data_IF_611200440122
#
_entry.id   IF_611200440122
#
_cell.length_a   1.000
_cell.length_b   1.000
_cell.length_c   1.000
_cell.angle_alpha   90.00
_cell.angle_beta   90.00
_cell.angle_gamma   90.00
#
_symmetry.space_group_name_H-M   'P 1'
#
loop_
_entity.id
_entity.type
_entity.pdbx_description
1 polymer ?
#
# COMPACT_ATOMS: atom_id res chain seq x y z
N UNK A 1 -11.27 6.02 14.32
CA UNK A 1 -10.81 6.49 12.87
C UNK A 1 -9.77 7.66 12.70
N UNK A 2 -8.71 7.44 12.27
CA UNK A 2 -8.02 8.64 11.53
C UNK A 2 -7.59 9.04 10.49
N UNK A 3 -6.95 9.67 10.26
CA UNK A 3 -6.66 10.15 8.92
C UNK A 3 -4.92 10.67 8.78
N UNK A 4 -4.63 10.52 7.76
CA UNK A 4 -3.32 10.57 7.28
C UNK A 4 -2.88 11.44 5.57
N UNK A 5 -2.01 12.11 6.32
CA UNK A 5 -1.51 13.22 4.65
C UNK A 5 -0.52 12.94 3.98
N UNK A 6 -0.19 11.67 3.19
CA UNK A 6 1.42 11.29 2.83
C UNK A 6 1.89 11.99 1.85
N UNK A 7 2.60 13.01 1.83
CA UNK A 7 3.39 13.61 1.01
C UNK A 7 4.52 12.72 -0.06
N UNK A 8 3.88 13.06 -0.92
CA UNK A 8 4.67 11.84 -2.21
C UNK A 8 5.46 12.64 -3.27
N UNK A 9 5.34 14.37 -2.93
CA UNK A 9 6.09 15.36 -4.28
C UNK A 9 7.30 15.74 -3.62
N UNK A 10 8.41 15.66 -4.25
CA UNK A 10 9.69 15.57 -3.97
C UNK A 10 10.62 14.32 -3.26
N UNK A 11 9.62 13.64 -3.57
CA UNK A 11 10.58 11.91 -3.50
C UNK A 11 11.10 11.26 -4.75
N UNK A 12 10.77 12.10 -5.58
CA UNK A 12 11.34 11.70 -7.05
C UNK A 12 11.96 12.98 -8.11
N UNK A 13 13.14 13.47 -8.08
CA UNK A 13 13.41 14.52 -8.69
C UNK A 13 13.34 14.42 -10.42
N UNK A 14 12.83 13.70 -10.85
CA UNK A 14 12.16 13.87 -12.51
C UNK A 14 10.87 13.65 -12.45
N UNK A 15 10.40 13.83 -13.66
CA UNK A 15 8.69 14.38 -12.81
C UNK A 15 8.08 13.33 -14.08
N UNK A 16 8.62 13.38 -14.90
CA UNK A 16 7.98 11.72 -15.61
C UNK A 16 7.65 10.52 -15.14
N UNK A 17 8.99 10.35 -14.19
CA UNK A 17 8.77 9.03 -13.80
C UNK A 17 8.05 9.11 -12.34
N UNK A 18 7.84 10.30 -11.45
CA UNK A 18 6.99 10.59 -10.51
C UNK A 18 5.41 10.40 -11.16
N UNK A 19 4.95 10.74 -12.41
CA UNK A 19 4.08 10.58 -12.78
C UNK A 19 3.66 9.10 -12.75
N UNK A 20 4.33 8.52 -13.32
CA UNK A 20 4.60 6.49 -13.88
C UNK A 20 4.44 6.41 -12.72
N UNK A 21 5.05 6.79 -11.47
CA UNK A 21 5.08 5.57 -10.51
C UNK A 21 4.07 6.04 -9.41
N UNK A 22 3.32 7.36 -9.83
CA UNK A 22 2.17 7.87 -9.23
C UNK A 22 0.94 7.13 -10.06
N UNK A 23 0.88 7.05 -10.94
CA UNK A 23 -0.09 5.98 -12.02
C UNK A 23 0.01 4.57 -11.64
N UNK A 24 1.39 4.16 -11.38
CA UNK A 24 1.37 2.67 -10.97
C UNK A 24 0.78 2.44 -9.85
N UNK A 25 0.92 3.28 -8.10
CA UNK A 25 0.16 3.29 -7.53
C UNK A 25 -1.32 2.96 -7.51
N UNK A 26 -2.00 3.97 -8.30
CA UNK A 26 -3.76 4.07 -9.04
C UNK A 26 -3.97 2.26 -9.40
N UNK A 27 -2.87 2.17 -10.23
CA UNK A 27 -3.15 1.15 -11.39
C UNK A 27 -4.32 1.16 -12.60
N UNK A 28 -4.22 0.34 -13.12
CA UNK A 28 -4.57 0.34 -14.19
C UNK A 28 -6.40 0.42 -13.67
N UNK A 29 -7.10 1.05 -14.62
CA UNK A 29 -8.79 1.39 -13.90
C UNK A 29 -9.00 1.80 -12.35
N UNK A 30 -7.66 1.72 -11.72
CA UNK A 30 -7.86 1.91 -10.57
C UNK A 30 -7.92 0.92 -9.59
N UNK A 31 -7.60 0.20 -10.33
CA UNK A 31 -7.80 -1.99 -9.31
C UNK A 31 -6.66 -1.81 -8.68
N UNK A 32 -5.42 -1.63 -8.91
CA UNK A 32 -4.53 -1.20 -7.34
C UNK A 32 -4.42 -0.39 -6.21
N UNK A 33 -5.05 0.21 -6.55
CA UNK A 33 -5.80 1.79 -5.30
C UNK A 33 -6.73 0.69 -4.66
N UNK A 34 -8.01 -0.27 -5.23
CA UNK A 34 -8.90 -0.49 -5.08
C UNK A 34 -8.36 -1.90 -3.95
N UNK A 35 -7.69 -2.93 -4.88
CA UNK A 35 -6.98 -3.85 -3.71
C UNK A 35 -6.86 -3.28 -2.77
N UNK A 36 -5.46 -2.27 -2.45
CA UNK A 36 -5.19 -1.49 -1.15
C UNK A 36 -6.24 -1.82 -0.12
N UNK A 37 -7.21 -0.73 -0.75
CA UNK A 37 -8.33 -0.04 -0.11
C UNK A 37 -8.97 -1.10 0.98
N UNK A 38 -9.52 -2.61 0.11
CA UNK A 38 -10.24 -3.63 0.38
C UNK A 38 -9.63 -4.46 1.32
N UNK A 39 -7.94 -4.25 0.98
CA UNK A 39 -6.79 -4.68 1.87
C UNK A 39 -6.91 -4.51 3.34
N UNK A 40 -6.39 -3.12 3.33
CA UNK A 40 -5.96 -2.39 4.64
C UNK A 40 -7.45 -1.56 5.15
N UNK A 41 -8.62 -1.86 4.60
CA UNK A 41 -9.51 -1.43 5.67
C UNK A 41 -9.53 0.21 5.39
N UNK A 42 -9.11 0.97 4.39
CA UNK A 42 -8.80 2.58 4.73
C UNK A 42 -9.66 2.45 3.02
N UNK A 43 -9.98 4.42 3.11
CA UNK A 43 -9.91 5.29 2.30
C UNK A 43 -9.21 6.18 1.57
N UNK A 44 -8.77 5.62 0.37
CA UNK A 44 -7.49 6.40 0.13
C UNK A 44 -7.71 7.01 -1.59
N UNK A 45 -7.08 8.24 -1.33
CA UNK A 45 -7.29 9.30 -2.43
C UNK A 45 -6.00 9.88 -3.14
N UNK A 46 -5.57 9.68 -4.11
CA UNK A 46 -4.58 9.94 -4.72
C UNK A 46 -4.62 11.33 -5.49
N UNK A 47 -4.31 12.24 -5.06
CA UNK A 47 -4.53 13.57 -5.33
C UNK A 47 -3.02 14.67 -5.59
N UNK A 48 -2.93 15.12 -6.93
CA UNK A 48 -1.71 16.04 -6.97
C UNK A 48 0.15 14.89 -6.76
N UNK A 49 0.55 15.65 -5.11
CA UNK A 49 1.91 15.82 -4.79
C UNK A 49 1.32 14.75 -3.86
N UNK A 50 0.13 14.44 -2.84
CA UNK A 50 -0.27 13.66 -1.87
C UNK A 50 -1.14 12.49 -2.20
N UNK A 51 -1.39 11.88 -1.40
CA UNK A 51 -1.76 10.35 -0.84
C UNK A 51 -2.52 10.60 0.29
N UNK A 52 -4.15 11.05 0.79
CA UNK A 52 -4.45 10.78 1.91
C UNK A 52 -5.24 9.63 2.08
N UNK A 53 -5.43 9.08 3.28
CA UNK A 53 -4.98 7.74 4.03
C UNK A 53 -6.34 8.14 5.04
N UNK A 54 -7.60 7.35 5.22
CA UNK A 54 -8.06 7.47 6.10
C UNK A 54 -8.69 5.75 6.49
N UNK A 55 -8.77 5.77 7.99
CA UNK A 55 -8.56 4.52 8.45
C UNK A 55 -8.33 3.76 9.97
N UNK A 56 -7.87 2.84 10.01
CA UNK A 56 -7.20 2.74 11.57
C UNK A 56 -5.42 2.58 11.59
N UNK A 57 -5.22 3.00 12.75
CA UNK A 57 -3.85 3.46 12.64
C UNK A 57 -3.06 2.47 12.35
N UNK A 58 -3.02 1.37 12.67
CA UNK A 58 -1.90 -0.37 11.41
C UNK A 58 -2.27 -0.30 10.27
N UNK A 59 -3.31 -0.28 9.74
CA UNK A 59 -3.99 0.56 8.16
C UNK A 59 -3.08 1.12 7.67
N UNK A 60 -3.41 2.14 8.11
CA UNK A 60 -2.61 3.97 7.49
C UNK A 60 -0.94 3.62 7.75
N UNK A 61 -0.84 2.85 8.54
CA UNK A 61 0.50 2.43 8.62
C UNK A 61 1.28 2.01 7.29
N UNK A 62 0.53 0.81 6.90
CA UNK A 62 1.08 0.08 5.86
C UNK A 62 0.43 0.25 4.90
N UNK A 63 -0.37 1.22 4.68
CA UNK A 63 -0.58 2.23 3.42
C UNK A 63 0.54 2.97 3.35
N UNK A 64 0.60 3.95 4.11
CA UNK A 64 1.91 4.74 4.08
C UNK A 64 3.55 4.08 3.54
N UNK A 65 3.69 2.80 4.12
CA UNK A 65 4.97 2.49 3.71
C UNK A 65 4.84 1.60 2.46
N UNK A 66 3.28 0.78 2.09
CA UNK A 66 3.22 1.07 0.53
C UNK A 66 3.70 2.02 -0.44
N UNK A 67 2.74 3.11 -0.05
CA UNK A 67 3.00 4.87 -0.49
C UNK A 67 3.86 5.12 -1.15
N UNK A 68 4.92 4.65 0.38
CA UNK A 68 6.46 5.51 -0.23
C UNK A 68 7.60 4.89 -0.76
N UNK A 69 7.23 3.64 -0.88
CA UNK A 69 7.59 2.22 -1.26
C UNK A 69 7.90 2.01 -3.11
N UNK A 70 6.09 2.50 -3.12
CA UNK A 70 6.26 2.62 -4.78
C UNK A 70 6.56 3.78 -5.45
N UNK A 71 6.85 5.03 -4.49
CA UNK A 71 7.86 6.20 -5.07
C UNK A 71 9.18 5.66 -5.01
N UNK A 72 9.58 4.90 -4.20
CA UNK A 72 11.33 4.41 -3.88
C UNK A 72 11.60 3.12 -5.11
N UNK A 73 10.69 3.29 -6.19
CA UNK A 73 10.65 2.37 -7.19
C UNK A 73 10.24 0.64 -6.99
N UNK A 74 9.74 0.10 -5.37
CA UNK A 74 8.84 -0.92 -5.56
C UNK A 74 7.59 -1.10 -5.77
N UNK A 75 7.31 -2.34 -6.67
CA UNK A 75 5.83 -2.68 -7.44
C UNK A 75 4.86 -2.29 -6.48
N UNK A 76 3.81 -1.72 -6.47
CA UNK A 76 2.73 -1.99 -5.32
C UNK A 76 2.22 -3.73 -5.03
N UNK A 77 2.18 -3.90 -6.46
CA UNK A 77 1.91 -5.48 -6.56
C UNK A 77 2.53 -6.67 -5.34
N UNK A 78 3.93 -6.03 -5.15
CA UNK A 78 4.76 -7.15 -4.39
C UNK A 78 4.14 -6.71 -2.53
N UNK A 79 3.56 -5.89 -2.33
CA UNK A 79 3.31 -5.54 -0.83
C UNK A 79 1.67 -5.79 -1.12
N UNK A 80 0.85 -5.53 -1.93
CA UNK A 80 -0.90 -6.47 -2.44
C UNK A 80 -0.76 -8.01 -2.09
N UNK A 81 0.23 -8.55 -2.74
CA UNK A 81 0.33 -10.18 -2.34
C UNK A 81 0.66 -10.33 -1.10
N UNK A 82 1.85 -9.55 -0.32
CA UNK A 82 2.05 -10.27 1.25
C UNK A 82 0.99 -9.65 1.84
N UNK A 83 0.30 -8.87 1.83
CA UNK A 83 -0.92 -8.34 2.42
C UNK A 83 -2.39 -9.35 2.22
N UNK A 84 -2.53 -9.84 1.33
CA UNK A 84 -3.42 -11.04 0.51
C UNK A 84 -2.67 -12.57 1.56
N UNK A 85 -1.78 -12.86 1.75
CA UNK A 85 -1.11 -14.21 2.29
C UNK A 85 -1.18 -13.39 3.58
N UNK A 86 -0.93 -12.45 4.18
CA UNK A 86 -1.18 -12.25 5.43
C UNK A 86 -2.83 -12.25 6.35
N UNK A 87 -3.48 -11.79 5.38
CA UNK A 87 -4.78 -11.44 6.09
C UNK A 87 -5.39 -12.98 6.05
N UNK A 88 -4.61 -13.98 4.73
CA UNK A 88 -5.45 -15.55 4.45
C UNK A 88 -4.62 -16.27 5.73
N UNK A 89 -3.34 -16.00 5.84
CA UNK A 89 -2.88 -16.46 7.19
C UNK A 89 -3.84 -16.07 8.78
N UNK A 90 -3.85 -14.87 8.87
CA UNK A 90 -4.15 -13.91 9.76
C UNK A 90 -5.81 -14.82 10.32
N UNK A 91 -6.34 -15.92 9.16
CA UNK A 91 -7.35 -16.36 9.50
C UNK A 91 -7.45 -17.84 9.90
N UNK A 92 -5.84 -18.52 10.10
CA UNK A 92 -5.88 -19.81 10.34
C UNK A 92 -5.54 -19.49 11.78
N UNK A 93 -6.40 -20.33 12.68
CA UNK A 93 -5.76 -19.88 14.41
C UNK A 93 -4.72 -20.49 14.79
N UNK A 94 -4.30 -22.02 13.93
CA UNK A 94 -3.07 -22.37 14.39
C UNK A 94 -1.87 -21.91 14.28
N UNK A 95 -2.19 -20.61 12.78
CA UNK A 95 -0.69 -20.17 12.19
C UNK A 95 -0.33 -18.90 13.22
N UNK A 96 -1.45 -18.62 14.24
CA UNK A 96 -1.41 -17.36 14.79
C UNK A 96 -0.25 -16.54 15.68
N UNK A 97 0.69 -17.83 16.23
CA UNK A 97 1.38 -16.96 16.85
C UNK A 97 2.83 -17.66 15.95
N UNK A 98 2.82 -18.10 14.88
CA UNK A 98 3.92 -18.50 14.43
C UNK A 98 4.25 -17.44 13.31
N UNK A 99 6.11 -17.76 12.92
CA UNK A 99 6.43 -16.17 12.23
C UNK A 99 6.36 -16.84 10.89
N UNK A 100 5.70 -15.99 10.12
CA UNK A 100 5.15 -16.08 8.40
C UNK A 100 5.97 -15.83 7.40
N UNK A 101 7.28 -15.41 7.77
CA UNK A 101 8.56 -14.60 6.92
C UNK A 101 8.76 -16.34 5.16
N UNK A 102 8.68 -17.41 6.19
CA UNK A 102 8.89 -18.62 5.06
C UNK A 102 7.75 -18.91 4.25
N UNK A 103 6.62 -17.68 4.52
CA UNK A 103 5.15 -17.88 3.33
C UNK A 103 5.25 -16.76 2.17
N UNK A 104 6.05 -15.35 2.88
CA UNK A 104 6.08 -14.30 2.24
C UNK A 104 7.09 -14.28 1.29
N UNK A 105 6.83 -13.96 -0.01
CA UNK A 105 7.47 -13.94 -1.21
C UNK A 105 8.51 -12.82 -1.07
N UNK A 106 9.63 -13.00 -1.38
CA UNK A 106 10.90 -11.90 -1.61
C UNK A 106 11.22 -11.14 -2.97
#
# INVERSE_FOLDING_TARGET
MFAEVIKIGGLIKNKEKFVKRRQRLIGPNGQTLKALELLTNCYILVQGNTVCAMGYFKDIKTVMHVVTDCMRNVHPIYSIKELMIRKELAKNPDLADENWDRFLPQ
#
